data_IF_988777817043
#
_entry.id   IF_988777817043
#
_cell.length_a   1.000
_cell.length_b   1.000
_cell.length_c   1.000
_cell.angle_alpha   90.00
_cell.angle_beta   90.00
_cell.angle_gamma   90.00
#
_symmetry.space_group_name_H-M   'P 1'
#
loop_
_entity.id
_entity.type
_entity.pdbx_description
1 polymer ?
#
# COMPACT_ATOMS: atom_id res chain seq x y z
N UNK A 1 -25.68 -15.82 12.28
CA UNK A 1 -24.33 -15.44 12.39
C UNK A 1 -23.58 -15.48 11.18
N UNK A 2 -22.27 -14.73 11.69
CA UNK A 2 -21.75 -13.72 10.56
C UNK A 2 -21.04 -13.98 9.40
N UNK A 3 -21.20 -14.23 8.26
CA UNK A 3 -20.48 -14.69 6.78
C UNK A 3 -19.94 -13.57 6.55
N UNK A 4 -19.54 -12.57 7.21
CA UNK A 4 -18.84 -11.21 6.68
C UNK A 4 -17.34 -11.36 7.18
N UNK A 5 -16.87 -11.80 8.26
CA UNK A 5 -14.99 -11.68 8.16
C UNK A 5 -14.62 -12.50 7.17
N UNK A 6 -14.96 -13.84 6.70
CA UNK A 6 -14.07 -13.89 5.84
C UNK A 6 -13.41 -13.75 4.68
N UNK A 7 -14.31 -13.26 4.02
CA UNK A 7 -14.08 -12.05 2.78
C UNK A 7 -13.50 -10.58 3.06
N UNK A 8 -13.09 -9.74 4.25
CA UNK A 8 -12.44 -8.81 4.43
C UNK A 8 -10.91 -9.00 4.67
N UNK A 9 -10.33 -10.37 5.03
CA UNK A 9 -9.05 -10.35 5.19
C UNK A 9 -8.39 -10.45 3.17
N UNK A 10 -9.14 -11.01 2.48
CA UNK A 10 -8.61 -10.55 0.94
C UNK A 10 -8.61 -9.31 0.43
N UNK A 11 -9.29 -8.33 0.91
CA UNK A 11 -9.57 -7.03 0.43
C UNK A 11 -9.06 -6.31 0.71
N UNK A 12 -7.71 -6.09 2.50
CA UNK A 12 -7.80 -5.33 2.98
C UNK A 12 -5.69 -5.00 2.76
N UNK A 13 -6.05 -5.40 1.41
CA UNK A 13 -4.31 -5.03 1.18
C UNK A 13 -3.81 -3.46 1.07
N UNK A 14 -5.55 -2.30 0.80
CA UNK A 14 -5.29 -1.40 1.02
C UNK A 14 -6.47 -0.96 2.44
N UNK A 15 -5.21 0.15 3.67
CA UNK A 15 -6.04 0.79 4.58
C UNK A 15 -6.08 2.48 4.31
N UNK A 16 -7.33 2.62 4.54
CA UNK A 16 -7.76 3.86 4.47
C UNK A 16 -7.88 4.80 6.15
N UNK A 17 -6.95 5.28 6.66
CA UNK A 17 -6.94 6.13 7.99
C UNK A 17 -7.26 7.65 7.37
N UNK A 18 -8.30 8.29 8.33
CA UNK A 18 -8.40 9.38 8.65
C UNK A 18 -8.43 10.41 9.81
N UNK A 19 -7.54 11.25 9.56
CA UNK A 19 -7.07 12.12 11.01
C UNK A 19 -6.74 13.00 10.59
N UNK A 20 -7.93 14.12 11.17
CA UNK A 20 -8.53 15.50 11.11
C UNK A 20 -8.34 15.31 9.42
N UNK A 21 -7.34 16.89 8.91
CA UNK A 21 -7.69 16.88 7.26
C UNK A 21 -6.75 15.40 6.53
N UNK A 22 -6.00 14.93 7.46
CA UNK A 22 -5.32 13.63 6.83
C UNK A 22 -6.00 12.69 6.25
N UNK A 23 -5.99 11.94 4.76
CA UNK A 23 -6.53 10.98 4.74
C UNK A 23 -5.13 10.25 4.12
N UNK A 24 -5.17 9.32 4.82
CA UNK A 24 -3.91 8.41 4.33
C UNK A 24 -3.95 6.90 4.27
N UNK A 25 -3.43 6.84 3.34
CA UNK A 25 -3.81 5.09 2.53
C UNK A 25 -2.25 4.13 2.48
N UNK A 26 -2.59 3.15 3.16
CA UNK A 26 -1.55 2.22 3.41
C UNK A 26 -1.56 1.38 2.45
N UNK A 27 -0.65 1.05 1.64
CA UNK A 27 -0.82 0.30 0.81
C UNK A 27 -1.36 1.11 -0.61
N UNK A 28 -1.72 0.62 -2.05
CA UNK A 28 -2.58 0.29 -2.99
C UNK A 28 -2.96 -0.85 -4.15
N UNK A 29 -2.91 -1.74 -3.20
CA UNK A 29 -3.53 -2.75 -3.70
C UNK A 29 -2.75 -3.51 -5.27
N UNK A 30 -3.71 -4.51 -5.98
CA UNK A 30 -3.28 -4.71 -7.22
C UNK A 30 -3.25 -4.15 -8.51
N UNK A 31 -4.01 -2.92 -8.61
CA UNK A 31 -4.11 -2.21 -9.60
C UNK A 31 -5.66 -2.62 -10.31
N UNK A 32 -5.60 -2.58 -11.63
CA UNK A 32 -6.92 -3.19 -11.75
C UNK A 32 -6.04 -4.43 -12.99
N UNK A 33 -5.32 -5.07 -12.00
CA UNK A 33 -5.17 -6.22 -12.57
C UNK A 33 -6.07 -7.43 -12.20
N UNK A 34 -6.49 -8.13 -13.37
CA UNK A 34 -6.98 -9.42 -12.99
C UNK A 34 -6.42 -10.55 -13.19
N UNK A 35 -5.97 -11.46 -12.25
CA UNK A 35 -4.60 -12.55 -12.55
C UNK A 35 -5.47 -13.75 -12.22
N UNK A 36 -5.44 -14.82 -13.16
CA UNK A 36 -6.47 -16.27 -12.83
C UNK A 36 -4.94 -16.92 -13.17
N UNK A 37 -4.69 -18.04 -12.17
CA UNK A 37 -3.66 -19.52 -12.08
C UNK A 37 -4.33 -20.62 -11.75
N UNK A 38 -4.44 -21.84 -12.46
CA UNK A 38 -4.84 -22.89 -12.03
C UNK A 38 -5.06 -22.83 -10.22
N UNK A 39 -4.30 -22.83 -9.37
CA UNK A 39 -4.44 -22.58 -8.18
C UNK A 39 -5.16 -21.27 -7.16
N UNK A 40 -5.24 -20.48 -8.08
CA UNK A 40 -5.69 -19.26 -7.19
C UNK A 40 -6.26 -18.08 -8.87
N UNK A 41 -7.00 -17.16 -8.22
CA UNK A 41 -7.20 -16.18 -8.89
C UNK A 41 -7.74 -14.87 -8.47
N UNK A 42 -7.61 -13.56 -8.60
CA UNK A 42 -7.79 -12.44 -8.20
C UNK A 42 -8.07 -11.40 -8.83
N UNK A 43 -9.23 -10.63 -8.76
CA UNK A 43 -9.75 -9.30 -9.08
C UNK A 43 -9.23 -8.21 -8.52
N UNK A 44 -8.35 -7.52 -8.92
CA UNK A 44 -8.38 -5.90 -8.79
C UNK A 44 -9.47 -4.71 -9.15
N UNK A 45 -8.80 -3.69 -8.67
CA UNK A 45 -9.90 -2.64 -9.52
C UNK A 45 -10.81 -1.52 -8.22
N UNK A 46 -11.02 -2.08 -7.10
CA UNK A 46 -11.96 -1.63 -6.63
C UNK A 46 -11.76 -0.30 -5.75
N UNK A 47 -10.34 0.19 -5.49
CA UNK A 47 -9.47 1.32 -4.71
C UNK A 47 -10.58 2.74 -4.80
N UNK A 48 -10.42 3.08 -5.88
CA UNK A 48 -10.82 4.35 -6.68
C UNK A 48 -12.40 3.90 -6.33
N UNK A 49 -13.23 2.94 -7.17
CA UNK A 49 -14.53 2.79 -6.97
C UNK A 49 -14.84 2.75 -5.24
N UNK A 50 -13.85 2.37 -4.31
CA UNK A 50 -14.71 2.30 -2.91
C UNK A 50 -14.23 3.23 -2.11
N UNK A 51 -12.87 4.25 -2.87
CA UNK A 51 -12.88 5.68 -2.09
C UNK A 51 -13.70 6.35 -2.32
N UNK A 52 -14.61 6.41 -3.70
CA UNK A 52 -15.93 7.23 -4.30
C UNK A 52 -17.05 6.74 -3.37
N UNK A 53 -17.08 5.33 -2.92
CA UNK A 53 -18.62 5.34 -2.03
C UNK A 53 -18.06 5.82 -0.98
N UNK A 54 -16.90 6.02 -0.75
CA UNK A 54 -16.89 6.18 0.75
C UNK A 54 -16.91 8.13 0.55
N UNK A 55 -17.02 9.08 -0.49
CA UNK A 55 -17.30 10.00 -0.55
C UNK A 55 -15.62 10.97 -0.71
N UNK A 56 -14.87 10.20 -1.50
CA UNK A 56 -13.63 10.84 -1.54
C UNK A 56 -13.56 10.37 -2.82
N UNK A 57 -12.50 11.34 -3.53
CA UNK A 57 -12.05 11.38 -4.61
C UNK A 57 -10.38 11.35 -4.68
N UNK A 58 -9.92 10.76 -5.44
CA UNK A 58 -8.09 10.57 -5.42
C UNK A 58 -7.28 12.04 -4.89
N UNK A 59 -8.22 13.24 -5.29
CA UNK A 59 -7.30 14.33 -5.31
C UNK A 59 -7.57 14.21 -3.58
N UNK A 60 -8.24 13.88 -2.89
CA UNK A 60 -8.47 14.15 -1.61
C UNK A 60 -7.43 13.27 -0.26
N UNK A 61 -6.93 12.30 -0.91
CA UNK A 61 -5.45 11.60 -0.28
C UNK A 61 -4.62 12.76 -0.12
N UNK A 62 -3.98 12.73 1.32
CA UNK A 62 -2.94 13.40 1.53
C UNK A 62 -1.02 12.66 1.78
N UNK A 63 -1.89 11.41 1.96
CA UNK A 63 -0.62 10.46 1.98
C UNK A 63 -0.86 9.18 1.46
N UNK A 64 0.31 8.42 0.74
CA UNK A 64 0.67 7.05 0.30
C UNK A 64 1.73 6.48 0.98
N UNK A 65 1.66 5.55 1.83
CA UNK A 65 2.72 4.58 2.67
C UNK A 65 2.64 3.09 1.82
N UNK A 66 3.92 3.08 1.38
CA UNK A 66 3.97 1.54 0.65
C UNK A 66 4.62 1.20 2.16
N UNK A 67 3.77 -0.43 2.49
CA UNK A 67 4.33 -1.19 3.52
C UNK A 67 5.23 -1.59 2.73
N UNK A 68 5.92 -2.39 1.39
CA UNK A 68 6.84 -2.91 0.71
C UNK A 68 6.34 -2.80 -1.01
N UNK A 69 6.59 -3.65 -1.77
CA UNK A 69 6.61 -3.52 -3.07
C UNK A 69 6.37 -4.20 -4.15
N UNK A 70 5.38 -5.71 -3.05
CA UNK A 70 5.30 -6.21 -4.27
C UNK A 70 4.27 -6.04 -5.06
N UNK A 71 3.84 -6.40 -6.40
CA UNK A 71 3.09 -6.20 -6.70
C UNK A 71 1.73 -5.88 -6.48
N UNK A 72 1.06 -6.24 -5.70
CA UNK A 72 -0.07 -5.97 -5.20
C UNK A 72 -0.29 -5.49 -3.79
N UNK A 73 0.89 -4.70 -3.86
CA UNK A 73 0.96 -3.46 -2.58
C UNK A 73 0.84 -2.22 -3.63
N UNK A 74 1.11 -2.31 -4.59
CA UNK A 74 1.51 -0.93 -5.58
C UNK A 74 0.58 -0.98 -7.11
N UNK A 75 -0.11 -1.01 -7.04
CA UNK A 75 -0.93 -1.79 -8.44
C UNK A 75 -1.24 0.16 -8.83
N UNK A 76 -1.83 0.47 -7.53
CA UNK A 76 -2.76 1.48 -8.38
C UNK A 76 -1.82 3.17 -8.05
N UNK A 77 -0.48 2.90 -8.21
CA UNK A 77 0.70 3.72 -7.89
C UNK A 77 0.50 4.74 -9.08
N UNK A 78 0.17 4.13 -10.51
CA UNK A 78 -0.18 5.29 -11.52
C UNK A 78 -1.37 4.52 -12.07
N UNK A 79 -1.75 5.45 -12.89
CA UNK A 79 -3.07 5.15 -13.71
C UNK A 79 -2.87 5.93 -15.39
N UNK A 80 -3.23 5.56 -16.58
CA UNK A 80 -3.42 6.02 -17.65
C UNK A 80 -4.82 7.10 -17.92
N UNK A 81 -4.07 8.19 -18.21
CA UNK A 81 -5.05 9.20 -18.57
C UNK A 81 -4.83 10.15 -19.74
N UNK A 82 -5.64 10.17 -20.78
CA UNK A 82 -5.36 10.56 -22.36
C UNK A 82 -4.19 10.16 -22.81
N UNK A 83 -3.48 9.12 -23.04
CA UNK A 83 -2.36 8.26 -23.31
C UNK A 83 -1.27 8.87 -23.02
N UNK A 84 -1.49 9.29 -21.50
CA UNK A 84 -0.41 9.46 -20.91
C UNK A 84 -0.20 8.91 -19.34
N UNK A 85 0.83 8.50 -19.01
CA UNK A 85 0.98 7.51 -17.70
C UNK A 85 1.03 8.77 -16.40
N UNK A 86 0.46 9.04 -15.29
CA UNK A 86 0.11 9.99 -13.83
C UNK A 86 -0.09 9.06 -12.85
N UNK A 87 0.66 9.53 -11.88
CA UNK A 87 0.25 8.91 -10.29
C UNK A 87 -1.19 9.50 -10.19
N UNK A 88 -1.46 8.15 -9.39
CA UNK A 88 -3.42 7.94 -9.33
C UNK A 88 -3.43 9.33 -8.24
N UNK A 89 -2.70 9.36 -7.55
CA UNK A 89 -2.74 10.55 -6.22
C UNK A 89 -2.19 11.36 -6.47
N UNK A 90 -2.38 12.95 -6.92
CA UNK A 90 -1.76 13.31 -7.28
C UNK A 90 -1.25 14.79 -6.58
N UNK A 91 -1.66 14.94 -5.38
CA UNK A 91 -1.82 15.37 -4.60
C UNK A 91 -0.83 15.36 -2.98
N UNK A 92 -0.31 13.96 -3.18
CA UNK A 92 0.23 13.29 -2.01
C UNK A 92 1.75 13.60 -1.94
N UNK A 93 2.22 13.19 -0.65
CA UNK A 93 3.43 12.44 -0.24
C UNK A 93 3.57 11.18 -0.10
N UNK A 94 4.29 10.70 -1.22
CA UNK A 94 4.64 8.81 -1.07
C UNK A 94 5.37 8.42 -0.11
N UNK A 95 5.39 7.79 0.76
CA UNK A 95 6.05 7.44 2.10
C UNK A 95 6.80 5.46 1.59
N UNK A 96 7.82 5.51 2.05
CA UNK A 96 8.25 4.35 1.90
C UNK A 96 9.68 3.89 2.99
N UNK A 97 10.57 2.83 3.18
CA UNK A 97 11.17 3.00 3.73
C UNK A 97 12.19 2.82 2.40
N UNK A 98 13.68 3.68 2.98
CA UNK A 98 14.93 3.74 2.00
C UNK A 98 15.55 2.12 1.88
N UNK A 99 15.78 1.24 2.80
CA UNK A 99 15.85 -0.25 2.41
C UNK A 99 15.10 -1.04 1.10
N UNK A 100 13.99 -0.71 1.60
CA UNK A 100 12.85 -1.08 0.26
C UNK A 100 13.05 -0.91 -1.18
N UNK A 101 12.98 0.22 -1.00
CA UNK A 101 13.48 1.16 -2.51
C UNK A 101 14.81 1.08 -2.71
N UNK A 102 15.72 0.99 -2.23
CA UNK A 102 17.01 0.93 -2.49
C UNK A 102 17.42 -1.07 -3.08
N UNK A 103 16.75 -1.43 -2.42
CA UNK A 103 16.55 -3.16 -2.84
C UNK A 103 15.48 -2.93 -4.43
N UNK A 104 14.85 -2.65 -4.54
CA UNK A 104 13.60 -2.46 -5.54
C UNK A 104 14.35 -1.97 -6.70
N UNK A 105 14.81 -0.96 -6.70
CA UNK A 105 15.06 -0.01 -7.54
C UNK A 105 15.51 -0.12 -8.80
N UNK A 106 16.27 -1.59 -8.72
CA UNK A 106 17.10 -2.10 -9.72
C UNK A 106 16.63 -3.52 -10.71
N UNK A 107 15.40 -3.57 -9.27
CA UNK A 107 14.75 -5.09 -10.11
C UNK A 107 13.71 -4.94 -10.40
N UNK A 108 13.72 -4.32 -11.53
CA UNK A 108 12.43 -3.97 -12.21
C UNK A 108 11.80 -4.82 -13.23
N UNK A 109 10.40 -4.77 -13.68
CA UNK A 109 9.96 -5.86 -14.63
C UNK A 109 10.48 -7.52 -14.37
N UNK A 110 10.62 -7.93 -13.20
CA UNK A 110 10.43 -9.28 -13.03
C UNK A 110 9.15 -9.84 -12.70
N UNK A 111 8.64 -10.98 -13.38
CA UNK A 111 7.50 -11.29 -14.15
C UNK A 111 6.77 -12.17 -12.98
N UNK A 112 7.89 -12.10 -11.83
CA UNK A 112 7.08 -12.79 -10.43
C UNK A 112 6.63 -12.27 -9.39
N UNK A 113 7.81 -11.30 -9.02
CA UNK A 113 8.02 -10.18 -7.96
C UNK A 113 8.06 -8.86 -8.29
N UNK A 114 9.24 -8.57 -8.95
CA UNK A 114 9.61 -7.50 -9.57
C UNK A 114 9.12 -6.26 -9.89
N UNK A 115 9.26 -5.04 -9.40
CA UNK A 115 8.17 -3.57 -9.76
C UNK A 115 8.26 -3.20 -11.41
N UNK A 116 6.82 -3.28 -11.24
CA UNK A 116 6.95 -2.45 -12.68
C UNK A 116 7.60 -1.90 -13.12
N UNK A 117 8.58 -0.82 -14.40
CA UNK A 117 9.14 -0.06 -14.44
C UNK A 117 8.30 1.60 -14.47
N UNK A 118 7.56 1.41 -15.42
CA UNK A 118 6.77 2.15 -16.50
C UNK A 118 5.23 2.33 -15.49
N UNK A 119 5.06 1.78 -14.46
CA UNK A 119 3.38 1.70 -14.03
C UNK A 119 4.32 1.85 -12.39
N UNK A 120 5.43 1.83 -11.85
CA UNK A 120 5.47 2.14 -10.59
C UNK A 120 6.93 2.74 -10.70
N UNK A 121 7.96 2.66 -11.20
CA UNK A 121 9.32 3.38 -10.89
C UNK A 121 9.37 4.72 -11.67
N UNK A 122 8.98 4.36 -12.25
CA UNK A 122 9.56 5.99 -13.16
C UNK A 122 8.33 6.95 -12.67
N UNK A 123 7.16 6.63 -12.25
CA UNK A 123 6.15 7.60 -12.08
C UNK A 123 6.49 8.07 -10.61
N UNK A 124 7.41 7.42 -9.71
CA UNK A 124 7.45 7.59 -8.03
C UNK A 124 9.20 8.04 -8.20
N UNK A 125 10.12 8.27 -9.25
CA UNK A 125 11.22 8.59 -9.06
C UNK A 125 11.89 9.67 -8.54
N UNK A 126 11.94 10.16 -7.52
CA UNK A 126 12.50 11.06 -6.23
C UNK A 126 11.18 11.97 -5.91
N UNK A 127 10.24 10.78 -5.56
CA UNK A 127 9.18 11.80 -5.23
C UNK A 127 8.58 10.43 -4.05
N UNK A 128 9.29 9.88 -3.17
CA UNK A 128 9.49 8.68 -2.45
C UNK A 128 10.43 9.41 -1.19
N UNK A 129 9.73 10.14 0.05
CA UNK A 129 10.13 10.14 1.22
C UNK A 129 10.74 8.70 1.77
N UNK A 130 11.55 8.81 2.86
CA UNK A 130 12.06 8.02 3.64
C UNK A 130 11.67 7.69 4.48
N UNK A 131 10.86 6.67 5.04
CA UNK A 131 10.56 7.37 6.78
C UNK A 131 11.67 6.45 7.81
N UNK A 132 11.62 6.51 8.71
CA UNK A 132 12.63 5.95 9.58
C UNK A 132 11.74 5.01 10.48
N UNK A 133 12.77 3.88 11.18
CA UNK A 133 11.77 2.94 12.31
C UNK A 133 11.98 3.51 13.64
N UNK A 134 10.27 3.97 14.11
CA UNK A 134 10.15 4.67 15.67
C UNK A 134 9.79 5.87 14.63
N UNK A 135 9.67 6.46 13.29
CA UNK A 135 8.76 7.38 12.93
C UNK A 135 7.54 7.96 13.42
N UNK A 136 7.45 9.00 13.65
CA UNK A 136 5.70 10.08 13.71
C UNK A 136 5.44 10.59 12.78
N UNK A 137 4.88 9.54 11.67
CA UNK A 137 4.03 10.40 10.70
C UNK A 137 2.85 11.27 10.84
N UNK A 138 2.48 10.80 11.60
CA UNK A 138 1.32 11.50 12.38
C UNK A 138 0.99 11.63 13.70
N UNK A 139 0.81 12.62 14.80
CA UNK A 139 0.21 12.04 15.80
C UNK A 139 -0.30 10.56 16.25
N UNK A 140 0.37 9.70 17.01
CA UNK A 140 0.33 8.65 17.35
C UNK A 140 0.33 7.29 16.32
N UNK A 141 0.92 8.09 15.00
CA UNK A 141 0.96 6.84 14.22
C UNK A 141 2.58 6.63 14.09
N UNK A 142 2.90 5.14 14.17
CA UNK A 142 4.41 5.29 14.01
C UNK A 142 4.86 3.91 13.14
N UNK A 143 6.00 4.28 12.62
CA UNK A 143 6.66 3.24 11.66
C UNK A 143 7.49 2.25 12.40
N UNK A 144 7.06 1.24 11.88
CA UNK A 144 7.80 0.18 12.36
C UNK A 144 8.41 -0.63 11.40
N UNK A 145 9.67 -0.87 11.37
CA UNK A 145 10.05 -1.68 10.17
C UNK A 145 9.76 -3.59 10.66
N UNK A 146 10.14 -3.78 9.67
CA UNK A 146 10.24 -5.40 9.48
C UNK A 146 11.19 -6.09 8.58
N UNK A 147 11.77 -7.64 9.18
CA UNK A 147 12.48 -7.80 7.90
C UNK A 147 12.43 -9.21 7.84
N UNK A 148 11.81 -9.27 7.82
CA UNK A 148 10.57 -11.10 7.49
C UNK A 148 10.44 -11.25 5.89
N UNK A 149 9.29 -10.06 5.18
CA UNK A 149 9.01 -10.79 3.88
C UNK A 149 9.85 -9.75 3.15
N UNK A 150 10.41 -8.83 3.11
CA UNK A 150 11.20 -7.84 2.36
C UNK A 150 12.06 -7.24 2.99
N UNK A 151 13.29 -7.10 2.43
CA UNK A 151 14.27 -6.25 3.17
C UNK A 151 13.90 -5.13 4.23
N UNK A 152 12.73 -4.24 3.73
CA UNK A 152 12.62 -3.05 4.14
C UNK A 152 11.28 -3.00 4.36
N UNK A 153 10.44 -4.32 4.58
CA UNK A 153 9.12 -3.76 4.82
C UNK A 153 8.27 -3.10 6.20
N UNK A 154 8.03 -2.43 6.10
CA UNK A 154 7.00 -1.44 7.06
C UNK A 154 6.04 -1.76 7.58
N UNK A 155 5.80 -1.84 9.14
CA UNK A 155 4.26 -2.12 9.65
C UNK A 155 4.18 -0.22 10.11
N UNK A 156 2.85 -0.11 10.46
CA UNK A 156 1.97 0.75 10.99
C UNK A 156 1.56 0.59 12.46
N UNK A 157 1.96 1.19 13.22
CA UNK A 157 1.49 1.24 14.90
C UNK A 157 0.74 2.34 14.99
N UNK A 158 -0.39 2.32 15.82
CA UNK A 158 -1.22 3.28 16.25
C UNK A 158 -1.63 3.36 17.25
N UNK A 159 -1.23 4.02 18.50
CA UNK A 159 -1.67 4.34 19.73
C UNK A 159 -3.00 5.21 19.71
N UNK A 160 -3.80 4.97 20.65
CA UNK A 160 -5.47 5.53 20.85
C UNK A 160 -5.99 5.02 22.26
N UNK A 161 -6.20 5.78 23.06
CA UNK A 161 -6.68 5.70 24.33
C UNK A 161 -6.69 4.69 25.24
N UNK A 162 -5.37 4.88 25.34
CA UNK A 162 -4.27 3.52 26.28
C UNK A 162 -4.39 2.41 25.55
N UNK A 163 -5.06 2.07 24.37
CA UNK A 163 -4.98 1.11 23.03
C UNK A 163 -3.76 0.87 22.21
N UNK A 164 -3.28 -0.27 21.41
CA UNK A 164 -2.53 -0.37 20.15
C UNK A 164 -3.27 -0.87 19.24
N UNK A 165 -3.11 -0.67 18.29
CA UNK A 165 -3.19 -1.52 17.08
C UNK A 165 -1.85 -1.20 15.69
N UNK A 166 -2.55 -2.47 15.57
CA UNK A 166 -0.87 -3.08 14.32
C UNK A 166 -1.80 -3.10 12.96
N UNK A 167 -1.07 -2.28 12.33
CA UNK A 167 -0.89 -2.49 10.74
C UNK A 167 0.29 -3.02 10.31
N UNK A 168 -0.18 -4.41 10.12
CA UNK A 168 0.85 -5.38 9.87
C UNK A 168 0.13 -5.71 8.67
N UNK A 169 1.22 -5.02 7.33
CA UNK A 169 1.00 -5.79 5.92
C UNK A 169 1.65 -7.59 6.15
N UNK A 170 2.25 -7.82 4.48
CA UNK A 170 2.56 -8.96 4.72
C UNK A 170 3.37 -10.05 5.71
N UNK A 171 3.28 -8.75 6.74
CA UNK A 171 4.20 -10.08 8.19
C UNK A 171 3.20 -11.15 8.78
N UNK A 172 2.08 -11.18 8.35
CA UNK A 172 1.06 -12.22 8.98
C UNK A 172 0.09 -12.83 7.58
N UNK A 173 0.03 -13.89 6.84
CA UNK A 173 0.02 -14.03 5.60
C UNK A 173 -1.51 -15.11 6.35
N UNK A 174 -1.01 -15.83 7.06
CA UNK A 174 -2.21 -16.69 7.82
C UNK A 174 -2.91 -16.91 9.45
N UNK A 175 -3.81 -17.57 10.10
CA UNK A 175 -4.14 -17.33 11.04
C UNK A 175 -3.12 -18.48 12.26
N UNK A 176 -2.44 -19.44 11.13
CA UNK A 176 -1.29 -20.69 11.74
C UNK A 176 -0.26 -19.85 11.91
N UNK A 177 0.45 -18.53 11.73
CA UNK A 177 0.93 -18.02 12.01
C UNK A 177 1.12 -17.65 13.49
N UNK A 178 0.22 -18.16 14.16
CA UNK A 178 0.24 -17.50 15.66
C UNK A 178 -0.10 -18.56 17.01
#
# INVERSE_FOLDING_TARGET
MEKGLLYQHLLLRVLLRKYKNEKILFDLGNGECHFSTPDSSGDGGELLNNLKKAGLDRKDITKVIYSHFHFDHVGWTSIEENGKRVLTFPNVDYYSSKIEWDFWKDKTDDPIMGINSKTFKEPLEGKIKFLKDGEEIIPNLFVKYEFWHTPGLINLTLNSEGKRMWFMADMVNSDIQF
#
